data_IF_496839751710
#
_entry.id   IF_496839751710
#
_cell.length_a   1.000
_cell.length_b   1.000
_cell.length_c   1.000
_cell.angle_alpha   90.00
_cell.angle_beta   90.00
_cell.angle_gamma   90.00
#
_symmetry.space_group_name_H-M   'P 1'
#
loop_
_entity.id
_entity.type
_entity.pdbx_description
1 polymer ?
#
# COMPACT_ATOMS: atom_id res chain seq x y z
N UNK A 1 -20.80 -68.79 31.08
CA UNK A 1 -19.88 -68.47 29.52
C UNK A 1 -19.11 -67.14 30.17
N UNK A 2 -17.77 -67.34 30.31
CA UNK A 2 -16.90 -66.43 30.65
C UNK A 2 -16.73 -65.17 29.37
N UNK A 3 -16.56 -64.31 29.07
CA UNK A 3 -16.05 -64.09 28.09
C UNK A 3 -14.70 -63.08 28.30
N UNK A 4 -13.41 -63.50 27.75
CA UNK A 4 -12.09 -63.23 28.03
C UNK A 4 -12.00 -61.74 27.27
N UNK A 5 -11.71 -60.69 27.76
CA UNK A 5 -11.61 -59.67 26.93
C UNK A 5 -9.96 -59.41 27.04
N UNK A 6 -9.75 -59.39 25.60
CA UNK A 6 -8.29 -59.44 25.17
C UNK A 6 -7.76 -57.97 24.96
N UNK A 7 -7.07 -57.45 26.01
CA UNK A 7 -6.43 -56.29 26.40
C UNK A 7 -5.14 -55.84 25.03
N UNK A 8 -5.62 -55.01 24.38
CA UNK A 8 -4.91 -54.71 22.70
C UNK A 8 -3.93 -54.09 23.82
N UNK A 9 -2.67 -54.28 24.12
CA UNK A 9 -1.76 -53.53 24.13
C UNK A 9 -0.60 -52.73 22.77
N UNK A 10 -1.28 -51.46 22.76
CA UNK A 10 -0.55 -50.35 21.38
C UNK A 10 0.24 -50.59 21.85
N UNK A 11 1.61 -51.15 21.38
CA UNK A 11 3.17 -51.06 21.54
C UNK A 11 3.21 -49.64 20.88
N UNK A 12 3.35 -48.23 21.60
CA UNK A 12 4.10 -47.33 21.09
C UNK A 12 5.47 -47.28 21.47
N UNK A 13 5.90 -47.78 19.42
CA UNK A 13 7.47 -47.64 19.57
C UNK A 13 8.54 -46.04 20.28
N UNK A 14 8.74 -46.03 21.57
CA UNK A 14 9.55 -45.00 21.99
C UNK A 14 10.37 -44.89 20.81
N UNK A 15 9.80 -42.97 20.34
CA UNK A 15 11.38 -42.72 19.63
C UNK A 15 12.50 -42.70 20.37
N UNK A 16 13.54 -43.18 20.12
CA UNK A 16 14.44 -43.24 19.98
C UNK A 16 14.87 -41.21 20.27
N UNK A 17 15.30 -40.72 21.16
CA UNK A 17 15.48 -39.30 21.11
C UNK A 17 16.97 -39.03 20.64
N UNK A 18 17.57 -39.67 20.79
CA UNK A 18 19.39 -40.00 20.35
C UNK A 18 19.65 -39.91 18.92
N UNK A 19 18.50 -40.00 18.09
CA UNK A 19 18.80 -39.79 16.48
C UNK A 19 17.97 -38.52 15.65
N UNK A 20 17.49 -37.63 17.13
CA UNK A 20 17.21 -36.55 16.49
C UNK A 20 18.45 -35.51 16.54
N UNK A 21 18.19 -34.81 14.86
CA UNK A 21 19.91 -33.63 14.72
C UNK A 21 19.75 -32.65 15.91
N UNK A 22 20.73 -32.02 16.13
CA UNK A 22 20.99 -31.46 17.18
C UNK A 22 20.27 -29.93 16.76
N UNK A 23 19.33 -29.45 16.70
CA UNK A 23 18.58 -28.19 16.83
C UNK A 23 18.73 -26.79 17.74
N UNK A 24 19.35 -25.89 16.86
CA UNK A 24 20.15 -24.48 17.42
C UNK A 24 19.40 -24.07 18.26
N UNK A 25 19.11 -23.12 19.45
CA UNK A 25 18.27 -23.16 20.06
C UNK A 25 17.46 -21.54 19.34
N UNK A 26 17.96 -21.03 18.52
CA UNK A 26 17.34 -20.27 17.82
C UNK A 26 16.39 -20.75 16.57
N UNK A 27 16.43 -22.26 16.01
CA UNK A 27 15.87 -22.42 15.54
C UNK A 27 15.01 -23.35 16.48
N UNK A 28 14.89 -23.48 17.37
CA UNK A 28 14.11 -24.51 18.27
C UNK A 28 12.51 -23.08 18.85
N UNK A 29 12.68 -22.02 19.15
CA UNK A 29 12.24 -20.47 19.08
C UNK A 29 11.41 -20.11 17.85
N UNK A 30 11.83 -20.34 16.91
CA UNK A 30 11.12 -20.12 15.82
C UNK A 30 10.74 -21.51 15.00
N UNK A 31 10.66 -22.79 15.49
CA UNK A 31 9.86 -23.46 15.21
C UNK A 31 8.35 -23.63 16.27
N UNK A 32 9.03 -22.58 17.46
CA UNK A 32 7.60 -22.80 18.73
C UNK A 32 7.12 -21.53 18.39
N UNK A 33 7.30 -20.60 17.44
CA UNK A 33 6.44 -19.49 16.87
C UNK A 33 5.71 -19.93 15.69
N UNK A 34 6.52 -20.92 15.00
CA UNK A 34 5.49 -21.65 13.87
C UNK A 34 4.17 -22.35 13.89
N UNK A 35 4.45 -23.19 15.09
CA UNK A 35 3.34 -23.71 15.70
C UNK A 35 2.43 -23.16 16.67
N UNK A 36 2.88 -22.12 17.19
CA UNK A 36 1.81 -21.12 18.08
C UNK A 36 0.98 -20.27 17.23
N UNK A 37 1.07 -20.47 15.87
CA UNK A 37 0.14 -19.31 15.03
C UNK A 37 -1.03 -20.44 14.58
N UNK A 38 -2.28 -19.92 14.82
CA UNK A 38 -3.24 -20.54 14.64
C UNK A 38 -4.09 -19.74 13.74
N UNK A 39 -4.18 -18.75 13.31
CA UNK A 39 -4.35 -18.26 12.46
C UNK A 39 -4.04 -16.83 11.72
N UNK A 40 -3.67 -16.36 10.74
CA UNK A 40 -2.95 -15.31 9.98
C UNK A 40 -3.67 -15.05 8.73
N UNK A 41 -4.20 -13.77 8.31
CA UNK A 41 -4.89 -13.57 7.33
C UNK A 41 -4.15 -11.99 6.74
N UNK A 42 -4.15 -12.23 5.91
CA UNK A 42 -3.45 -10.80 5.10
C UNK A 42 -4.60 -10.38 3.76
N UNK A 43 -4.81 -9.26 3.62
CA UNK A 43 -5.01 -8.46 2.58
C UNK A 43 -4.76 -7.44 2.22
N UNK A 44 -4.70 -7.54 0.66
CA UNK A 44 -4.55 -6.54 -0.18
C UNK A 44 -5.52 -5.94 -1.06
N UNK A 45 -5.88 -4.52 -0.71
CA UNK A 45 -6.95 -3.85 -1.84
C UNK A 45 -6.57 -2.47 -2.57
N UNK A 46 -6.44 -2.87 -3.81
CA UNK A 46 -6.09 -1.82 -4.59
C UNK A 46 -7.48 -1.08 -5.45
N UNK A 47 -7.42 0.19 -5.25
CA UNK A 47 -8.71 0.80 -6.42
C UNK A 47 -8.08 1.88 -6.98
N UNK A 48 -7.78 1.91 -8.44
CA UNK A 48 -7.49 2.77 -9.03
C UNK A 48 -8.80 3.40 -10.00
N UNK A 49 -8.85 4.92 -9.87
CA UNK A 49 -10.05 5.64 -10.56
C UNK A 49 -9.30 6.48 -11.59
N UNK A 50 -9.59 6.47 -12.59
CA UNK A 50 -9.42 7.38 -13.39
C UNK A 50 -10.62 7.93 -14.68
N UNK A 51 -10.60 9.73 -14.00
CA UNK A 51 -11.79 10.36 -15.22
C UNK A 51 -11.33 11.25 -15.89
N UNK A 52 -11.34 10.68 -17.14
CA UNK A 52 -10.97 11.32 -18.24
C UNK A 52 -12.33 12.07 -18.83
N UNK A 53 -12.02 13.38 -19.14
CA UNK A 53 -12.97 14.39 -19.16
C UNK A 53 -12.94 14.73 -21.21
N UNK A 54 -14.27 14.78 -21.74
CA UNK A 54 -13.45 15.37 -23.21
C UNK A 54 -13.62 14.15 -23.95
N UNK A 55 -13.39 13.30 -22.80
CA UNK A 55 -12.97 11.96 -24.46
C UNK A 55 -14.26 11.69 -25.41
N UNK A 56 -13.61 11.95 -26.66
CA UNK A 56 -14.76 12.26 -27.85
C UNK A 56 -14.97 10.81 -28.73
N UNK A 57 -13.88 9.87 -28.41
CA UNK A 57 -14.30 8.67 -29.49
C UNK A 57 -15.14 7.62 -28.63
N UNK A 58 -16.00 6.73 -29.75
CA UNK A 58 -16.91 6.11 -29.51
C UNK A 58 -16.60 4.77 -28.67
N UNK A 59 -16.37 4.26 -27.42
CA UNK A 59 -16.21 3.12 -26.89
C UNK A 59 -17.57 1.87 -27.87
N UNK A 60 -16.91 0.90 -27.82
CA UNK A 60 -17.71 -0.17 -27.88
C UNK A 60 -17.56 -1.55 -27.03
N UNK A 61 -16.75 -2.31 -27.27
CA UNK A 61 -17.04 -3.83 -26.62
C UNK A 61 -15.96 -3.49 -25.68
N UNK A 62 -16.21 -3.93 -24.17
CA UNK A 62 -15.54 -3.50 -23.11
C UNK A 62 -14.78 -2.37 -22.57
N UNK A 63 -15.63 -1.15 -23.65
CA UNK A 63 -15.02 -0.17 -23.31
C UNK A 63 -14.02 0.20 -24.22
N UNK A 64 -13.57 -0.46 -25.07
CA UNK A 64 -12.49 -0.47 -26.01
C UNK A 64 -13.14 0.05 -27.74
N UNK A 65 -12.53 0.72 -28.45
CA UNK A 65 -12.81 1.20 -29.39
C UNK A 65 -11.42 0.65 -30.89
N UNK A 66 -12.61 -0.98 -31.07
CA UNK A 66 -10.97 -1.47 -31.67
C UNK A 66 -10.20 -1.59 -33.30
N UNK A 67 -10.98 -0.16 -33.74
CA UNK A 67 -10.82 0.37 -34.78
C UNK A 67 -9.47 1.68 -34.50
N UNK A 68 -10.07 2.75 -33.42
CA UNK A 68 -8.78 3.20 -33.46
C UNK A 68 -8.08 3.26 -32.22
N UNK A 69 -7.91 1.98 -31.74
CA UNK A 69 -7.45 1.34 -30.42
C UNK A 69 -7.80 2.45 -29.25
N UNK A 70 -8.46 2.76 -29.25
CA UNK A 70 -9.09 3.86 -27.82
C UNK A 70 -9.70 3.52 -26.67
N UNK A 71 -9.64 3.88 -25.53
CA UNK A 71 -8.63 4.72 -24.76
C UNK A 71 -7.31 3.63 -24.53
N UNK A 72 -7.12 2.53 -25.24
CA UNK A 72 -6.08 1.44 -24.62
C UNK A 72 -6.19 0.59 -23.91
N UNK A 73 -5.82 -0.21 -24.02
CA UNK A 73 -5.75 -2.04 -23.22
C UNK A 73 -4.85 -1.65 -21.74
N UNK A 74 -4.26 -0.50 -21.68
CA UNK A 74 -3.59 -0.09 -20.09
C UNK A 74 -4.74 0.85 -19.30
N UNK A 75 -5.67 1.41 -20.18
CA UNK A 75 -6.22 2.69 -19.80
C UNK A 75 -7.91 1.03 -19.20
N UNK A 76 -7.74 0.16 -20.00
CA UNK A 76 -9.09 -0.50 -19.81
C UNK A 76 -8.60 -1.09 -18.41
N UNK A 77 -7.27 -2.13 -18.37
CA UNK A 77 -6.96 -2.42 -17.22
C UNK A 77 -6.87 -1.37 -16.11
N UNK A 78 -7.12 -0.43 -15.80
CA UNK A 78 -6.72 0.18 -14.77
C UNK A 78 -5.83 1.09 -14.15
N UNK A 79 -4.37 0.62 -15.45
CA UNK A 79 -3.41 1.22 -15.50
C UNK A 79 -4.05 3.23 -15.46
N UNK A 80 -3.51 3.59 -14.22
CA UNK A 80 -3.35 5.60 -14.68
C UNK A 80 -2.51 5.84 -15.69
N UNK A 81 -3.03 6.75 -16.64
CA UNK A 81 -2.47 7.02 -17.37
C UNK A 81 -1.91 8.47 -17.04
N UNK A 82 -0.53 8.72 -17.87
CA UNK A 82 0.59 9.67 -17.15
C UNK A 82 0.17 11.23 -17.97
N UNK A 83 0.91 11.86 -17.94
CA UNK A 83 0.99 13.43 -19.05
C UNK A 83 1.13 13.04 -20.05
N UNK A 84 2.01 12.01 -20.66
CA UNK A 84 2.51 11.85 -22.05
C UNK A 84 1.62 11.01 -22.90
N UNK A 85 0.64 9.97 -21.74
CA UNK A 85 -0.55 9.39 -22.54
C UNK A 85 -1.22 10.71 -23.04
N UNK A 86 -1.51 11.22 -22.38
CA UNK A 86 -2.86 12.03 -22.39
C UNK A 86 -2.32 13.14 -23.52
N UNK A 87 -1.09 13.39 -23.58
CA UNK A 87 -0.64 14.08 -24.72
C UNK A 87 -0.94 13.37 -25.92
N UNK A 88 -0.22 11.85 -26.26
CA UNK A 88 -0.67 11.12 -27.14
C UNK A 88 -1.99 10.75 -27.47
N UNK A 89 -2.91 11.17 -26.70
CA UNK A 89 -4.65 10.45 -26.59
C UNK A 89 -5.02 11.68 -27.30
N UNK A 90 -4.59 13.09 -27.36
CA UNK A 90 -5.07 14.50 -28.12
C UNK A 90 -4.56 14.73 -29.16
N UNK A 91 -3.12 13.97 -29.28
CA UNK A 91 -2.73 13.94 -30.91
C UNK A 91 -3.75 13.10 -31.42
N UNK A 92 -4.13 12.06 -30.82
CA UNK A 92 -4.98 10.90 -31.98
C UNK A 92 -6.33 11.64 -31.64
N UNK A 93 -6.52 12.61 -31.68
CA UNK A 93 -8.19 13.20 -31.58
C UNK A 93 -8.86 12.53 -30.18
N UNK A 94 -8.65 11.80 -29.80
CA UNK A 94 -9.14 11.24 -28.70
C UNK A 94 -10.17 12.28 -27.36
N UNK A 95 -9.83 13.61 -27.65
CA UNK A 95 -9.85 14.09 -26.47
C UNK A 95 -10.26 15.68 -27.89
N UNK A 96 -11.40 16.28 -26.64
CA UNK A 96 -11.96 17.19 -27.43
C UNK A 96 -11.30 18.46 -27.66
N UNK A 97 -11.71 19.37 -29.24
CA UNK A 97 -10.71 20.56 -29.09
C UNK A 97 -11.20 21.43 -29.03
N UNK A 98 -12.54 21.27 -28.06
CA UNK A 98 -13.73 22.38 -27.79
C UNK A 98 -12.68 23.74 -26.44
N UNK A 99 -12.53 24.46 -26.66
CA UNK A 99 -12.16 25.73 -25.99
C UNK A 99 -13.08 26.18 -25.23
N UNK A 100 -14.14 26.11 -25.06
CA UNK A 100 -15.20 26.16 -23.91
C UNK A 100 -14.76 25.21 -23.15
N UNK A 101 -14.21 24.09 -23.20
CA UNK A 101 -14.29 23.22 -22.24
C UNK A 101 -13.35 23.25 -21.03
N UNK A 102 -13.85 22.75 -19.77
CA UNK A 102 -13.08 23.11 -18.66
C UNK A 102 -13.47 22.00 -17.54
N UNK A 103 -13.47 20.94 -17.89
CA UNK A 103 -13.11 19.83 -17.11
C UNK A 103 -12.21 19.21 -16.80
N UNK A 104 -11.90 19.07 -15.16
CA UNK A 104 -10.65 18.84 -14.85
C UNK A 104 -10.58 17.11 -14.97
N UNK A 105 -8.93 16.62 -15.41
CA UNK A 105 -8.82 15.44 -15.63
C UNK A 105 -8.55 15.13 -13.52
N UNK A 106 -8.87 13.68 -13.69
CA UNK A 106 -8.64 13.22 -11.97
C UNK A 106 -8.69 11.64 -11.96
N UNK A 107 -7.47 11.59 -10.89
CA UNK A 107 -6.85 10.68 -10.56
C UNK A 107 -7.17 10.46 -9.16
N UNK A 108 -7.39 8.62 -8.68
CA UNK A 108 -7.36 8.40 -7.17
C UNK A 108 -6.96 7.05 -6.99
N UNK A 109 -5.69 6.99 -6.41
CA UNK A 109 -5.26 5.60 -6.34
C UNK A 109 -4.99 5.28 -4.39
N UNK A 110 -6.09 4.64 -4.03
CA UNK A 110 -6.15 3.81 -2.77
C UNK A 110 -5.44 2.54 -2.65
N UNK A 111 -4.96 2.54 -2.29
CA UNK A 111 -4.33 0.96 -1.04
C UNK A 111 -4.02 1.06 -0.05
N UNK A 112 -5.17 -0.39 0.16
CA UNK A 112 -4.66 -0.43 2.05
C UNK A 112 -4.38 -2.30 2.09
N UNK A 113 -3.41 -2.55 3.07
CA UNK A 113 -2.57 -3.18 2.92
C UNK A 113 -3.20 -3.59 5.02
N UNK A 114 -3.88 -4.90 5.01
CA UNK A 114 -4.20 -5.38 6.72
C UNK A 114 -3.57 -6.94 6.72
N UNK A 115 -3.45 -7.26 7.81
CA UNK A 115 -2.47 -7.79 7.91
C UNK A 115 -2.82 -8.34 9.59
N UNK A 116 -3.39 -9.56 10.15
CA UNK A 116 -3.83 -10.05 11.26
C UNK A 116 -3.61 -11.52 11.65
N UNK A 117 -3.26 -11.60 12.81
CA UNK A 117 -2.16 -12.71 13.24
C UNK A 117 -2.71 -13.03 14.52
N UNK A 118 -3.15 -14.30 15.08
CA UNK A 118 -3.23 -14.85 16.21
C UNK A 118 -2.48 -15.76 17.00
N UNK A 119 -1.75 -15.41 17.20
CA UNK A 119 -0.70 -16.24 18.38
C UNK A 119 -1.10 -16.86 19.71
N UNK A 120 -0.96 -18.18 19.60
CA UNK A 120 -0.78 -18.85 21.16
C UNK A 120 0.48 -19.93 21.63
N UNK A 121 1.63 -19.28 21.67
CA UNK A 121 2.78 -19.49 21.74
C UNK A 121 2.78 -20.46 23.47
N UNK A 122 1.96 -20.25 24.31
CA UNK A 122 1.60 -21.13 25.41
C UNK A 122 0.36 -20.86 25.97
N UNK A 123 0.18 -22.14 26.42
CA UNK A 123 -1.51 -22.79 26.68
C UNK A 123 -2.18 -21.58 27.70
N UNK A 124 -3.17 -20.63 27.62
CA UNK A 124 -3.98 -19.48 28.31
C UNK A 124 -3.15 -18.17 27.65
N UNK A 125 -1.70 -18.28 26.74
CA UNK A 125 -1.69 -16.99 26.32
C UNK A 125 -2.01 -16.86 25.12
N UNK A 126 -3.12 -15.42 24.44
CA UNK A 126 -3.25 -15.55 23.40
C UNK A 126 -2.59 -14.20 23.01
N UNK A 127 -1.96 -14.00 21.78
CA UNK A 127 -1.59 -12.98 21.22
C UNK A 127 -2.33 -12.57 20.22
N UNK A 128 -2.89 -11.03 19.41
CA UNK A 128 -3.14 -10.55 18.43
C UNK A 128 -2.47 -9.19 18.13
N UNK A 129 -2.21 -9.75 16.77
CA UNK A 129 -0.88 -9.14 16.27
C UNK A 129 -2.22 -8.01 15.06
N UNK A 130 -2.31 -7.04 15.00
CA UNK A 130 -2.79 -6.68 13.82
C UNK A 130 -2.21 -5.11 13.08
N UNK A 131 -1.80 -5.21 11.76
CA UNK A 131 -1.09 -3.99 11.19
C UNK A 131 -1.80 -3.60 9.98
N UNK A 132 -2.17 -2.25 9.71
CA UNK A 132 -2.93 -1.85 8.48
C UNK A 132 -1.47 -1.05 8.27
N UNK A 133 -1.57 -0.68 7.06
CA UNK A 133 -1.14 0.28 6.39
C UNK A 133 -1.99 1.07 5.20
N UNK A 134 -2.62 2.59 5.31
CA UNK A 134 -3.14 3.17 3.85
C UNK A 134 -2.10 3.72 3.21
N UNK A 135 -2.34 3.62 1.61
CA UNK A 135 -2.00 5.05 1.24
C UNK A 135 -3.11 5.41 0.20
N UNK A 136 -2.85 6.59 0.21
CA UNK A 136 -3.70 7.51 -0.66
C UNK A 136 -2.89 8.39 -2.18
N UNK A 137 -3.82 8.56 -3.17
CA UNK A 137 -2.96 9.50 -3.90
C UNK A 137 -3.49 10.11 -4.80
N UNK A 138 -4.26 11.37 -5.11
CA UNK A 138 -4.98 11.97 -5.64
C UNK A 138 -4.16 13.01 -6.38
N UNK A 139 -4.67 12.71 -7.59
CA UNK A 139 -4.10 13.82 -8.70
C UNK A 139 -4.51 14.24 -9.79
N UNK A 140 -5.04 15.72 -9.88
CA UNK A 140 -6.29 16.70 -10.67
C UNK A 140 -5.40 17.53 -11.60
N UNK A 141 -5.57 17.82 -12.90
CA UNK A 141 -5.11 19.29 -13.50
C UNK A 141 -6.33 19.28 -14.93
N UNK A 142 -6.09 20.91 -14.93
CA UNK A 142 -6.94 20.95 -16.10
C UNK A 142 -6.12 20.51 -17.13
N UNK A 143 -6.34 19.88 -18.23
CA UNK A 143 -6.24 19.42 -19.27
C UNK A 143 -7.26 19.96 -20.92
N UNK A 144 -6.27 20.89 -21.55
CA UNK A 144 -7.80 21.47 -22.42
C UNK A 144 -7.08 21.97 -23.31
N UNK A 145 -7.53 22.09 -24.74
CA UNK A 145 -7.47 22.52 -26.30
C UNK A 145 -7.00 24.36 -25.97
N UNK A 146 -6.56 24.27 -26.72
CA UNK A 146 -6.54 26.24 -26.69
C UNK A 146 -5.92 26.52 -28.31
N UNK A 147 -6.86 27.48 -28.88
CA UNK A 147 -6.59 27.97 -29.95
C UNK A 147 -6.11 29.40 -29.63
N UNK A 148 -4.87 29.35 -30.35
CA UNK A 148 -4.37 30.73 -30.04
C UNK A 148 -4.47 31.23 -31.56
N UNK A 149 -5.66 32.12 -31.58
CA UNK A 149 -5.63 32.80 -32.90
C UNK A 149 -4.11 33.81 -33.43
N UNK A 150 -3.88 33.42 -34.83
CA UNK A 150 -2.63 34.00 -35.37
C UNK A 150 -1.62 32.79 -35.27
N UNK A 151 -1.25 31.71 -34.66
CA UNK A 151 -0.19 31.11 -34.68
C UNK A 151 -0.38 29.34 -35.40
N UNK A 152 0.61 29.15 -35.44
CA UNK A 152 0.24 27.49 -36.14
C UNK A 152 0.52 26.34 -35.27
N UNK A 153 0.44 26.82 -33.56
CA UNK A 153 0.07 25.87 -32.58
C UNK A 153 -1.50 25.63 -31.84
N UNK A 154 -1.74 25.28 -32.58
CA UNK A 154 -3.11 24.45 -31.85
C UNK A 154 -2.24 23.44 -30.96
N UNK A 155 -3.11 23.90 -29.20
CA UNK A 155 -1.60 23.25 -28.63
C UNK A 155 -2.60 22.61 -27.55
N UNK A 156 -2.61 21.17 -26.85
CA UNK A 156 -3.26 21.02 -25.45
C UNK A 156 -1.96 21.23 -24.31
N UNK A 157 -2.72 22.03 -23.35
CA UNK A 157 -2.34 22.28 -21.88
C UNK A 157 -2.85 22.02 -20.77
N UNK A 158 -1.18 21.31 -20.09
CA UNK A 158 -1.85 21.44 -18.97
C UNK A 158 -1.57 22.94 -17.86
N UNK A 159 -2.46 22.72 -16.89
CA UNK A 159 -3.42 24.08 -16.38
C UNK A 159 -3.42 23.24 -14.75
N UNK A 160 -2.67 24.12 -13.67
CA UNK A 160 -2.77 23.50 -12.29
C UNK A 160 -2.71 22.43 -11.63
N UNK A 161 -1.90 21.60 -11.79
CA UNK A 161 -1.39 20.33 -11.80
C UNK A 161 -1.17 20.03 -10.48
N UNK A 162 -2.70 19.39 -9.64
CA UNK A 162 -2.39 19.26 -8.37
C UNK A 162 -2.39 17.61 -7.64
N UNK A 163 -1.00 17.29 -6.90
CA UNK A 163 -1.12 15.93 -6.71
C UNK A 163 -1.11 16.06 -4.95
N UNK A 164 -2.02 15.36 -4.22
CA UNK A 164 -2.35 15.01 -2.49
C UNK A 164 -2.07 13.96 -2.38
N UNK A 165 -2.13 13.23 -0.98
CA UNK A 165 -2.14 12.47 -0.86
C UNK A 165 -1.81 11.77 1.13
N UNK A 166 -1.85 10.72 1.42
CA UNK A 166 -1.85 10.15 2.48
C UNK A 166 -0.94 9.06 3.04
N UNK A 167 -0.73 8.69 3.89
CA UNK A 167 0.03 7.58 4.38
C UNK A 167 0.03 7.74 5.47
N UNK A 168 -0.89 6.10 6.14
CA UNK A 168 -0.66 6.13 7.33
C UNK A 168 -0.30 4.49 7.81
N UNK A 169 0.57 4.03 8.50
CA UNK A 169 1.16 2.58 9.08
C UNK A 169 0.64 2.88 10.78
N UNK A 170 0.06 1.49 10.61
CA UNK A 170 0.00 0.89 12.33
C UNK A 170 1.59 0.24 12.59
N UNK A 171 2.35 0.00 13.76
CA UNK A 171 3.27 -0.52 13.88
C UNK A 171 3.25 -0.89 15.95
N UNK A 172 4.07 -2.01 15.87
CA UNK A 172 4.02 -2.33 17.30
C UNK A 172 5.78 -1.27 17.94
N UNK A 173 5.73 -0.80 18.65
CA UNK A 173 7.10 -0.81 19.17
C UNK A 173 7.86 -1.37 20.49
N UNK A 174 8.24 -2.72 19.90
CA UNK A 174 8.51 -3.66 21.07
C UNK A 174 9.76 -3.14 21.56
N UNK A 175 10.67 -1.93 21.16
CA UNK A 175 11.57 -1.54 22.12
C UNK A 175 11.02 -0.76 23.22
N UNK A 176 10.22 0.50 22.86
CA UNK A 176 9.97 0.56 23.87
C UNK A 176 8.58 0.13 25.11
N UNK A 177 8.14 -0.64 24.97
CA UNK A 177 7.42 -1.84 25.51
C UNK A 177 7.91 -2.10 26.30
N UNK A 178 8.96 -2.90 26.08
CA UNK A 178 10.12 -3.35 27.46
C UNK A 178 11.30 -2.70 28.23
N UNK A 179 11.42 -1.07 28.15
CA UNK A 179 12.30 -0.33 28.59
C UNK A 179 12.10 -0.30 30.03
N UNK A 180 13.67 0.02 30.67
CA UNK A 180 13.78 -0.18 32.17
C UNK A 180 13.00 1.28 32.84
N UNK A 181 11.83 0.91 33.61
CA UNK A 181 11.37 2.19 33.64
C UNK A 181 12.28 2.89 34.97
N UNK A 182 12.77 4.73 35.43
CA UNK A 182 13.58 4.64 36.25
C UNK A 182 12.32 6.03 36.62
N UNK A 183 12.28 6.05 38.01
CA UNK A 183 10.98 7.39 38.26
C UNK A 183 11.44 8.11 38.34
N UNK A 184 13.09 8.26 39.08
CA UNK A 184 14.45 9.15 38.59
C UNK A 184 14.94 9.58 37.64
N UNK A 185 14.72 9.02 36.59
CA UNK A 185 15.12 9.55 35.42
C UNK A 185 14.81 10.02 34.13
N UNK A 186 14.55 10.82 33.00
CA UNK A 186 14.10 11.13 31.65
C UNK A 186 14.13 9.68 30.96
N UNK A 187 13.39 9.07 30.79
CA UNK A 187 13.51 7.70 29.72
C UNK A 187 13.98 8.39 28.53
N UNK A 188 14.86 7.35 27.89
CA UNK A 188 15.79 7.38 27.01
C UNK A 188 15.07 7.32 25.91
N UNK A 189 13.84 7.23 25.63
CA UNK A 189 12.98 7.22 24.36
C UNK A 189 12.53 8.45 24.49
N UNK A 190 12.33 9.37 25.90
CA UNK A 190 11.99 10.53 25.93
C UNK A 190 13.07 11.64 25.05
N UNK A 191 14.43 11.44 25.73
CA UNK A 191 15.64 12.33 25.20
C UNK A 191 15.78 11.95 23.79
N UNK A 192 15.68 10.78 23.00
CA UNK A 192 15.49 10.87 21.44
C UNK A 192 14.17 11.39 20.73
N UNK A 193 13.02 11.35 21.30
CA UNK A 193 12.02 11.97 20.99
C UNK A 193 12.46 13.44 20.43
N UNK A 194 13.01 14.31 21.81
CA UNK A 194 13.61 15.44 21.78
C UNK A 194 14.30 15.35 20.67
N UNK A 195 15.79 14.61 20.62
CA UNK A 195 17.08 14.93 19.64
C UNK A 195 16.10 14.85 18.34
N UNK A 196 15.24 14.11 17.71
CA UNK A 196 14.55 14.17 16.73
C UNK A 196 13.46 15.15 16.64
N UNK A 197 13.33 15.78 17.03
CA UNK A 197 12.65 17.21 17.24
C UNK A 197 13.72 18.27 16.83
N UNK A 198 14.45 18.58 16.91
CA UNK A 198 15.57 19.14 16.93
C UNK A 198 16.56 18.55 14.82
N UNK A 199 16.61 17.88 14.59
CA UNK A 199 16.70 16.88 13.43
C UNK A 199 15.58 17.42 12.36
N UNK A 200 13.93 17.48 12.65
CA UNK A 200 12.84 17.26 12.02
C UNK A 200 13.28 19.33 11.87
N UNK A 201 12.98 20.42 12.77
CA UNK A 201 12.94 21.48 12.74
C UNK A 201 13.68 21.97 11.70
N UNK A 202 15.54 21.29 12.05
CA UNK A 202 16.79 21.64 10.76
C UNK A 202 16.15 21.17 9.54
N UNK A 203 15.92 20.11 9.23
CA UNK A 203 15.21 19.71 8.24
C UNK A 203 13.95 20.81 7.06
N UNK A 204 13.01 20.92 8.05
CA UNK A 204 12.07 21.71 7.67
C UNK A 204 12.34 23.44 7.20
N UNK A 205 13.16 23.62 7.92
CA UNK A 205 14.10 24.79 7.86
C UNK A 205 14.83 25.23 6.63
N UNK A 206 15.60 24.04 6.64
CA UNK A 206 16.24 23.88 4.89
C UNK A 206 15.27 23.91 3.68
N UNK A 207 13.94 23.21 4.29
CA UNK A 207 13.02 22.95 2.92
C UNK A 207 12.69 23.80 2.42
N UNK A 208 12.11 25.12 4.03
CA UNK A 208 11.26 26.35 3.39
C UNK A 208 12.51 27.14 2.98
N UNK A 209 13.53 26.89 3.47
CA UNK A 209 14.79 28.59 2.09
C UNK A 209 14.90 27.83 0.93
N UNK A 210 14.45 26.83 0.34
CA UNK A 210 14.34 26.39 -1.18
C UNK A 210 13.05 27.06 -2.13
N UNK A 211 11.84 27.14 -0.82
CA UNK A 211 10.68 27.59 -1.23
C UNK A 211 10.14 29.12 -1.40
N UNK A 212 11.45 29.95 -1.08
CA UNK A 212 11.66 31.23 -1.18
C UNK A 212 11.94 31.53 -2.46
N UNK A 213 11.53 31.91 -3.80
CA UNK A 213 11.88 32.34 -4.61
C UNK A 213 10.87 32.59 -5.88
#
# INVERSE_FOLDING_TARGET
>A
IKKSGRKVVKNRKKIDQSAMPYVSNGMKILGKLATSLKQASFSISENAHTRLPGYSDSTKYVGQNWKSMAPGVDFLLGRQPDTSWMNAASRKGWITKDTTFNSIFMQSFDQRLTFSAQLEPIRDLNITLNLSKSFNKNYSETFRFIDTSGGTNHNFIHLNPYTGGGFDVSYIAFKTLFGKFDPNRVSATFKKFQDYRLVLSERLGKANQYNIV
#
